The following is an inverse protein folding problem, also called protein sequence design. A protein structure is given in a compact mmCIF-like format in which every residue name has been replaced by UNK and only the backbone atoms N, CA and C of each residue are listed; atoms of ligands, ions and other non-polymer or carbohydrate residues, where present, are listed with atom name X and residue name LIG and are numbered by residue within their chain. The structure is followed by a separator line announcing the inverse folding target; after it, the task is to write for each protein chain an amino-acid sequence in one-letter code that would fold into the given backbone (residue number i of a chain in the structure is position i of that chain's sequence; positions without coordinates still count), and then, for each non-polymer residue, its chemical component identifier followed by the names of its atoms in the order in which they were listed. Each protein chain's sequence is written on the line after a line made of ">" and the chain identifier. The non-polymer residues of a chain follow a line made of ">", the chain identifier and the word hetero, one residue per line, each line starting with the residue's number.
data_IF_100544276511
#
_entry.id   IF_100544276511
#
_cell.length_a   1.000
_cell.length_b   1.000
_cell.length_c   1.000
_cell.angle_alpha   90.00
_cell.angle_beta   90.00
_cell.angle_gamma   90.00
#
_symmetry.space_group_name_H-M   'P 1'
#
loop_
_entity.id
_entity.type
_entity.pdbx_description
1 polymer ?
#
# COMPACT_ATOMS: atom_id res chain seq x y z
N UNK A 1 -20.87 -6.27 -6.66
CA UNK A 1 -21.17 -6.91 -5.60
C UNK A 1 -20.89 -6.30 -4.34
N UNK A 2 -19.88 -5.57 -4.07
CA UNK A 2 -19.41 -5.07 -2.54
C UNK A 2 -20.59 -4.19 -1.88
N UNK A 3 -21.10 -3.09 -2.70
CA UNK A 3 -22.05 -2.42 -2.04
C UNK A 3 -23.29 -3.13 -1.71
N UNK A 4 -23.53 -4.38 -2.33
CA UNK A 4 -24.86 -5.26 -1.65
C UNK A 4 -24.26 -5.78 -0.53
N UNK A 5 -23.10 -6.13 -0.23
CA UNK A 5 -22.36 -6.78 0.59
C UNK A 5 -22.53 -5.46 1.59
N UNK A 6 -22.40 -4.57 1.56
CA UNK A 6 -21.92 -3.19 2.86
C UNK A 6 -20.46 -3.22 3.44
N UNK A 7 -19.98 -3.66 2.15
CA UNK A 7 -18.58 -3.75 2.15
C UNK A 7 -17.79 -2.94 1.09
N UNK A 8 -18.38 -1.74 0.77
CA UNK A 8 -17.89 -0.88 -0.31
C UNK A 8 -18.06 0.72 1.16
N UNK A 9 -16.52 1.19 0.65
CA UNK A 9 -16.38 2.26 1.95
C UNK A 9 -16.80 3.90 1.17
N UNK A 10 -16.76 3.84 0.20
CA UNK A 10 -17.34 5.28 -0.80
C UNK A 10 -18.03 5.43 -1.99
N UNK A 11 -18.44 5.97 -2.00
CA UNK A 11 -19.12 5.57 -3.79
C UNK A 11 -19.00 6.89 -4.14
N UNK A 12 -17.95 7.83 -3.67
CA UNK A 12 -17.30 8.81 -4.47
C UNK A 12 -16.37 8.67 -5.21
N UNK A 13 -16.51 9.17 -6.88
CA UNK A 13 -15.77 8.45 -7.98
C UNK A 13 -14.55 9.04 -7.50
N UNK A 14 -14.04 10.13 -7.12
CA UNK A 14 -12.90 10.61 -6.67
C UNK A 14 -11.57 9.86 -6.25
N UNK A 15 -12.56 8.91 -5.98
CA UNK A 15 -11.43 7.53 -4.91
C UNK A 15 -11.14 6.58 -5.92
N UNK A 16 -11.29 6.61 -6.83
CA UNK A 16 -11.75 5.28 -7.79
C UNK A 16 -10.37 5.76 -8.89
N UNK A 17 -9.32 5.81 -8.30
CA UNK A 17 -7.87 6.18 -8.69
C UNK A 17 -6.66 5.20 -9.24
N UNK A 18 -7.14 4.12 -9.15
CA UNK A 18 -6.55 2.11 -8.98
C UNK A 18 -5.07 2.53 -7.93
N UNK A 19 -5.33 3.60 -7.02
CA UNK A 19 -4.57 3.89 -5.77
C UNK A 19 -5.06 3.31 -4.41
N UNK A 20 -6.35 4.31 -4.34
CA UNK A 20 -7.47 3.59 -3.14
C UNK A 20 -7.87 2.74 -3.02
N UNK A 21 -7.97 2.02 -1.88
CA UNK A 21 -8.72 0.74 -1.20
C UNK A 21 -10.16 1.59 -1.49
N UNK A 22 -11.41 1.61 -1.94
CA UNK A 22 -12.81 1.64 -1.97
C UNK A 22 -13.70 0.23 -1.01
N UNK A 23 -13.36 -0.38 -1.10
CA UNK A 23 -13.80 -1.72 -0.31
C UNK A 23 -12.85 -2.47 1.00
N UNK A 24 -13.86 -3.09 1.49
CA UNK A 24 -13.26 -3.86 2.51
C UNK A 24 -13.12 -5.25 2.20
N UNK A 25 -11.89 -6.15 2.13
CA UNK A 25 -12.15 -7.25 2.16
C UNK A 25 -12.38 -8.68 2.48
N UNK A 26 -12.54 -9.57 2.94
CA UNK A 26 -13.42 -10.32 3.78
C UNK A 26 -12.53 -10.54 5.17
N UNK A 27 -11.04 -10.68 5.36
CA UNK A 27 -10.02 -11.37 5.69
C UNK A 27 -9.35 -10.44 6.30
N UNK A 28 -9.62 -9.01 5.79
CA UNK A 28 -8.04 -7.93 6.07
C UNK A 28 -9.15 -6.74 6.24
N UNK A 29 -8.58 -5.53 6.97
CA UNK A 29 -9.72 -4.38 7.07
C UNK A 29 -9.06 -3.07 5.53
N UNK A 30 -9.75 -2.48 5.21
CA UNK A 30 -9.73 -1.84 4.23
C UNK A 30 -8.31 -1.28 4.72
N UNK A 31 -7.95 -0.51 5.58
CA UNK A 31 -6.97 0.21 5.73
C UNK A 31 -5.32 -0.91 5.98
N UNK A 32 -5.05 -2.04 6.09
CA UNK A 32 -4.55 -3.46 5.69
C UNK A 32 -4.17 -3.18 4.63
N UNK A 33 -5.51 -3.43 3.48
CA UNK A 33 -5.24 -3.94 2.28
C UNK A 33 -4.40 -2.37 1.65
N UNK A 34 -4.74 -0.94 2.06
CA UNK A 34 -4.04 -0.20 1.91
C UNK A 34 -2.64 -0.03 1.77
N UNK A 35 -2.39 -0.31 3.08
CA UNK A 35 -0.97 -0.49 3.89
C UNK A 35 -0.31 -1.17 2.95
N UNK A 36 -0.96 -2.72 3.11
CA UNK A 36 -0.23 -3.83 1.75
C UNK A 36 0.13 -3.19 0.66
N UNK A 37 -0.47 -2.48 0.08
CA UNK A 37 -0.53 -1.61 -1.19
C UNK A 37 1.15 -1.31 -1.23
N UNK A 38 0.93 0.07 -0.15
CA UNK A 38 2.06 0.55 -0.34
C UNK A 38 3.33 0.01 0.16
N UNK A 39 3.09 -0.60 0.69
CA UNK A 39 4.29 -1.18 1.38
C UNK A 39 5.00 -2.40 0.19
N UNK A 40 4.19 -3.54 -0.69
CA UNK A 40 4.40 -3.96 -1.82
C UNK A 40 5.41 -2.79 -2.53
N UNK A 41 4.79 -1.74 -3.45
CA UNK A 41 5.15 -0.78 -4.24
C UNK A 41 6.59 -0.56 -3.77
N UNK A 42 7.05 -0.34 -2.10
CA UNK A 42 8.12 0.31 -1.49
C UNK A 42 9.36 -0.86 -1.74
N UNK A 43 8.84 -2.43 -1.38
CA UNK A 43 9.68 -2.85 -1.66
C UNK A 43 10.05 -3.28 -2.96
N UNK A 44 9.02 -3.21 -3.97
CA UNK A 44 9.48 -3.77 -5.63
C UNK A 44 10.70 -1.86 -6.15
N UNK A 45 10.13 -0.80 -5.35
CA UNK A 45 11.26 0.16 -5.56
C UNK A 45 12.36 -0.18 -4.84
N UNK A 46 12.76 -1.17 -4.34
CA UNK A 46 14.10 -0.81 -3.36
C UNK A 46 15.22 -0.96 -4.28
N UNK A 47 16.06 -0.19 -4.33
CA UNK A 47 17.63 -0.13 -5.28
C UNK A 47 17.69 -1.71 -5.39
N UNK A 48 18.14 -2.76 -3.87
CA UNK A 48 18.55 -3.64 -4.38
C UNK A 48 17.14 -4.94 -4.68
N UNK A 49 16.15 -4.98 -4.81
CA UNK A 49 15.29 -5.35 -5.68
C UNK A 49 15.39 -5.05 -6.99
N UNK A 50 16.14 -3.90 -7.47
CA UNK A 50 15.98 -3.52 -9.21
C UNK A 50 17.62 -3.66 -9.20
N UNK A 51 18.29 -4.12 -8.84
CA UNK A 51 19.68 -4.10 -9.18
C UNK A 51 19.87 -6.19 -8.84
N UNK A 52 18.90 -6.85 -8.62
CA UNK A 52 18.77 -8.05 -8.51
C UNK A 52 18.16 -8.44 -9.89
N UNK A 53 17.50 -7.52 -10.67
CA UNK A 53 16.61 -8.07 -11.54
C UNK A 53 17.26 -7.11 -12.59
N UNK A 54 18.66 -6.69 -12.93
CA UNK A 54 19.59 -6.30 -14.29
C UNK A 54 19.94 -7.13 -14.73
N UNK A 55 20.52 -8.18 -14.16
CA UNK A 55 21.03 -9.31 -15.35
C UNK A 55 20.29 -9.84 -16.39
N UNK A 56 19.04 -9.73 -15.85
CA UNK A 56 17.75 -10.69 -16.66
C UNK A 56 17.24 -9.49 -17.99
N UNK A 57 18.25 -8.17 -18.20
CA UNK A 57 17.29 -6.82 -18.84
C UNK A 57 18.60 -6.10 -18.81
N UNK A 58 19.15 -6.74 -19.58
CA UNK A 58 20.63 -6.09 -19.76
C UNK A 58 20.70 -4.86 -21.02
N UNK A 59 19.31 -4.76 -21.61
CA UNK A 59 19.04 -4.00 -23.00
C UNK A 59 18.76 -2.57 -22.43
N UNK A 60 18.55 -2.05 -21.63
CA UNK A 60 18.33 -0.63 -20.96
C UNK A 60 18.33 -0.77 -19.78
N UNK A 61 19.49 -0.89 -18.82
CA UNK A 61 19.72 -0.91 -17.50
C UNK A 61 19.85 0.81 -16.81
N UNK A 62 20.05 1.67 -17.74
CA UNK A 62 19.76 3.13 -17.05
C UNK A 62 18.42 3.29 -16.82
N UNK A 63 17.16 3.02 -17.83
CA UNK A 63 15.72 3.10 -18.09
C UNK A 63 15.62 2.77 -17.04
N UNK A 64 15.87 1.53 -16.58
CA UNK A 64 15.55 0.52 -15.59
C UNK A 64 15.31 1.32 -14.19
N UNK A 65 16.89 1.59 -13.70
CA UNK A 65 17.23 2.42 -12.70
C UNK A 65 16.51 3.80 -12.76
N UNK A 66 16.38 4.57 -13.74
CA UNK A 66 15.41 5.89 -13.66
C UNK A 66 13.76 6.11 -13.85
N UNK A 67 13.53 4.73 -14.07
CA UNK A 67 11.82 4.60 -13.82
C UNK A 67 12.07 4.14 -12.23
N UNK A 68 12.95 3.47 -11.54
CA UNK A 68 12.62 2.82 -10.40
C UNK A 68 12.93 4.17 -9.05
N UNK A 69 14.05 5.18 -9.60
CA UNK A 69 14.17 6.28 -8.53
C UNK A 69 12.85 6.91 -8.63
N UNK A 70 12.35 6.88 -10.08
CA UNK A 70 11.05 8.11 -10.01
C UNK A 70 9.82 7.55 -9.00
N UNK A 71 9.81 5.85 -9.65
CA UNK A 71 8.71 5.53 -8.78
C UNK A 71 8.72 5.58 -6.95
N UNK A 72 10.26 5.56 -6.82
CA UNK A 72 10.18 5.12 -5.76
C UNK A 72 9.75 7.21 -4.95
N UNK A 73 10.04 7.93 -5.23
CA UNK A 73 10.12 9.12 -4.68
C UNK A 73 8.73 9.18 -4.77
N UNK A 74 7.51 8.63 -5.99
CA UNK A 74 6.02 8.62 -5.96
C UNK A 74 5.58 8.06 -4.79
N UNK A 75 6.30 6.77 -4.44
CA UNK A 75 5.75 6.05 -3.62
C UNK A 75 6.25 6.88 -2.03
N UNK A 76 7.15 7.54 -2.21
CA UNK A 76 7.35 8.25 -0.35
C UNK A 76 6.53 9.10 -0.34
N UNK A 77 6.23 10.26 -1.62
CA UNK A 77 5.13 10.69 -1.55
C UNK A 77 3.66 10.29 -1.22
N UNK A 78 2.89 9.16 -1.52
CA UNK A 78 2.06 8.48 -1.31
C UNK A 78 2.04 7.83 0.33
N UNK A 79 3.43 7.57 0.84
CA UNK A 79 3.26 7.09 2.09
C UNK A 79 3.17 8.19 2.85
N UNK A 80 3.66 9.59 2.82
CA UNK A 80 4.16 10.61 3.94
C UNK A 80 2.34 10.92 3.49
N UNK A 81 1.74 11.46 2.67
CA UNK A 81 0.29 11.84 2.39
C UNK A 81 -1.17 10.45 2.91
N UNK A 82 -0.08 9.56 3.12
CA UNK A 82 -1.35 8.15 3.93
C UNK A 82 -1.99 8.53 5.01
N UNK A 83 -1.14 8.78 5.95
CA UNK A 83 -1.94 8.87 7.60
C UNK A 83 -3.57 10.28 6.55
N UNK A 84 -3.13 11.18 6.36
CA UNK A 84 -4.23 12.24 5.68
C UNK A 84 -5.52 11.39 5.30
N UNK A 85 -5.18 10.57 4.42
CA UNK A 85 -5.98 9.63 3.51
C UNK A 85 -6.92 8.65 4.21
N UNK A 86 -5.89 8.14 4.97
CA UNK A 86 -6.27 7.47 5.62
C UNK A 86 -7.55 7.26 7.03
N UNK A 87 -7.46 8.96 7.82
CA UNK A 87 -8.03 9.18 8.22
C UNK A 87 -9.36 9.99 8.08
N UNK A 88 -9.65 9.84 6.70
CA UNK A 88 -10.77 10.37 5.81
C UNK A 88 -11.48 9.52 5.08
N UNK A 89 -10.75 8.53 4.85
CA UNK A 89 -11.61 7.29 4.11
C UNK A 89 -11.81 6.15 5.06
N UNK A 90 -10.45 5.81 6.17
CA UNK A 90 -10.94 4.63 6.79
C UNK A 90 -10.89 4.79 8.28
N UNK A 91 -12.05 5.32 8.68
CA UNK A 91 -12.24 5.57 10.21
C UNK A 91 -12.14 4.24 10.82
N UNK A 92 -10.77 4.63 12.01
CA UNK A 92 -10.05 3.52 12.57
C UNK A 92 -11.25 2.89 13.23
N UNK A 93 -11.54 1.44 13.43
CA UNK A 93 -12.70 0.63 13.92
C UNK A 93 -12.50 0.74 15.22
N UNK A 94 -10.98 0.90 16.01
CA UNK A 94 -11.36 1.25 17.19
C UNK A 94 -9.76 2.64 17.59
N UNK A 95 -10.75 3.10 18.33
CA UNK A 95 -10.22 4.44 18.85
C UNK A 95 -9.14 4.49 20.12
N UNK A 96 -8.18 3.32 20.12
CA UNK A 96 -7.32 2.70 21.10
C UNK A 96 -6.00 2.54 20.53
N UNK A 97 -5.77 2.22 19.48
CA UNK A 97 -4.42 2.65 18.87
C UNK A 97 -4.10 3.66 18.21
N UNK A 98 -2.80 4.08 18.43
CA UNK A 98 -1.98 5.38 17.55
C UNK A 98 -1.60 4.26 16.62
N UNK A 99 -2.21 5.15 15.43
CA UNK A 99 -2.15 4.60 13.85
C UNK A 99 -0.51 4.64 14.10
N UNK A 100 0.29 5.21 14.61
CA UNK A 100 2.21 4.97 14.64
C UNK A 100 2.29 3.48 15.17
N UNK A 101 1.89 3.10 15.82
CA UNK A 101 1.93 1.71 16.13
C UNK A 101 1.86 0.63 15.44
N UNK A 102 0.77 0.74 14.60
CA UNK A 102 0.60 -0.73 13.50
C UNK A 102 1.38 0.09 12.29
N UNK A 103 2.39 1.29 12.17
CA UNK A 103 2.70 1.97 11.37
C UNK A 103 4.12 2.14 11.04
N UNK A 104 5.15 1.81 11.84
CA UNK A 104 6.44 1.11 10.95
C UNK A 104 6.59 0.41 9.97
N UNK A 105 6.52 1.10 8.63
CA UNK A 105 6.94 0.57 7.06
C UNK A 105 7.94 0.18 7.06
N UNK A 106 9.04 0.48 8.23
CA UNK A 106 10.19 0.06 7.99
C UNK A 106 10.60 -1.62 9.02
N UNK A 107 9.20 -1.89 9.92
CA UNK A 107 9.13 -2.94 10.24
C UNK A 107 8.38 -4.22 9.80
N UNK A 108 7.26 -3.36 8.91
CA UNK A 108 6.07 -4.23 7.90
C UNK A 108 6.98 -5.75 7.36
N UNK A 109 6.29 -7.03 7.91
CA UNK A 109 7.26 -8.27 7.16
C UNK A 109 5.99 -8.92 6.73
N UNK A 110 6.50 -9.65 5.66
CA UNK A 110 5.27 -10.09 4.78
C UNK A 110 4.52 -11.21 5.55
N UNK A 111 5.02 -11.66 6.63
CA UNK A 111 4.58 -12.44 7.94
C UNK A 111 3.09 -11.99 8.12
N UNK A 112 3.00 -10.33 8.13
CA UNK A 112 1.88 -9.48 8.90
C UNK A 112 0.73 -9.29 8.00
N UNK A 113 0.93 -9.87 6.38
CA UNK A 113 -0.53 -9.99 5.20
C UNK A 113 -0.62 -11.50 5.57
N UNK A 114 -0.30 -12.27 6.07
CA UNK A 114 -0.68 -13.52 6.06
C UNK A 114 -2.11 -13.56 7.54
N UNK A 115 -3.38 -13.97 7.32
CA UNK A 115 -3.98 -13.59 8.24
C UNK A 115 -4.09 -14.51 9.61
N UNK A 116 -3.97 -14.58 10.69
CA UNK A 116 -3.21 -15.49 11.72
C UNK A 116 -4.97 -16.02 11.91
N UNK A 117 -5.10 -17.07 11.86
CA UNK A 117 -5.75 -17.69 11.87
C UNK A 117 -6.12 -18.11 13.53
N UNK A 118 -7.10 -17.30 14.14
CA UNK A 118 -7.47 -17.29 15.03
C UNK A 118 -8.79 -18.80 15.27
#
# INVERSE_FOLDING_TARGET
>A
QFKREGRLITNDWRYYDHKTAVFTPKNMTAFELQAGRLWVFNEFSKFSSVMRRLPSNFDHPLYHLALSIGHRKIYKNEINEFPKRASQLFPLIDEITDYRDYFSLSTFRFSDFIPRTY
#
